data_IF_855334384466
#
_entry.id   IF_855334384466
#
_cell.length_a   1.000
_cell.length_b   1.000
_cell.length_c   1.000
_cell.angle_alpha   90.00
_cell.angle_beta   90.00
_cell.angle_gamma   90.00
#
_symmetry.space_group_name_H-M   'P 1'
#
loop_
_entity.id
_entity.type
_entity.pdbx_description
1 polymer ?
#
# COMPACT_ATOMS: atom_id res chain seq x y z
N UNK A 1 -4.96 -56.75 -14.46
CA UNK A 1 -4.52 -55.93 -13.66
C UNK A 1 -4.59 -54.75 -14.14
N UNK A 2 -5.45 -54.06 -13.89
CA UNK A 2 -5.19 -52.56 -14.24
C UNK A 2 -5.11 -51.58 -13.02
N UNK A 3 -4.32 -51.51 -12.81
CA UNK A 3 -3.65 -50.70 -11.60
C UNK A 3 -4.11 -48.51 -12.09
N UNK A 4 -4.89 -48.70 -10.96
CA UNK A 4 -5.53 -46.93 -11.19
C UNK A 4 -4.17 -46.58 -10.55
N UNK A 5 -3.62 -44.92 -10.90
CA UNK A 5 -2.47 -44.48 -10.16
C UNK A 5 -3.69 -43.05 -10.00
N UNK A 6 -3.69 -43.05 -8.91
CA UNK A 6 -4.60 -41.56 -8.40
C UNK A 6 -3.53 -40.67 -8.17
N UNK A 7 -3.33 -39.53 -8.94
CA UNK A 7 -2.63 -38.47 -9.03
C UNK A 7 -3.18 -37.58 -7.49
N UNK A 8 -2.61 -37.78 -6.63
CA UNK A 8 -2.43 -36.67 -5.37
C UNK A 8 -2.68 -35.09 -6.21
N UNK A 9 -3.05 -34.21 -6.52
CA UNK A 9 -2.44 -32.90 -6.39
C UNK A 9 -2.36 -32.29 -4.96
N UNK A 10 -1.27 -32.26 -4.49
CA UNK A 10 -1.13 -31.11 -3.62
C UNK A 10 -0.97 -29.96 -3.48
N UNK A 11 -2.00 -29.50 -3.70
CA UNK A 11 -2.92 -28.21 -3.57
C UNK A 11 -1.44 -27.51 -2.97
N UNK A 12 -0.82 -26.74 -2.43
CA UNK A 12 -0.15 -25.79 -2.14
C UNK A 12 -0.87 -24.55 -1.42
N UNK A 13 -1.24 -24.79 0.32
CA UNK A 13 -1.80 -24.00 0.81
C UNK A 13 -1.79 -22.08 0.55
N UNK A 14 -2.44 -20.88 0.36
CA UNK A 14 -1.88 -19.75 -0.07
C UNK A 14 -1.02 -19.14 1.37
N UNK A 15 0.04 -18.26 1.08
CA UNK A 15 0.74 -18.27 2.18
C UNK A 15 0.32 -17.58 3.09
N UNK A 16 -0.68 -16.33 2.92
CA UNK A 16 -1.41 -15.93 4.06
C UNK A 16 -2.28 -16.75 5.31
N UNK A 17 -2.97 -18.00 4.40
CA UNK A 17 -3.63 -18.71 5.02
C UNK A 17 -2.91 -19.78 5.80
N UNK A 18 -1.74 -19.67 5.21
CA UNK A 18 -0.89 -20.65 6.23
C UNK A 18 -0.09 -20.47 7.07
N UNK A 19 -0.38 -18.88 7.53
CA UNK A 19 0.26 -18.02 8.11
C UNK A 19 -0.67 -17.93 9.33
N UNK A 20 -2.01 -17.92 9.22
CA UNK A 20 -2.90 -17.48 9.84
C UNK A 20 -2.74 -18.55 11.09
N UNK A 21 -3.43 -19.97 10.53
CA UNK A 21 -3.00 -21.32 10.61
C UNK A 21 -1.94 -21.54 11.78
N UNK A 22 -0.53 -21.26 10.95
CA UNK A 22 0.71 -21.39 12.40
C UNK A 22 0.25 -20.55 13.75
N UNK A 23 -0.11 -19.22 13.13
CA UNK A 23 -0.85 -18.34 14.80
C UNK A 23 -1.63 -19.09 15.75
N UNK A 24 -2.28 -19.82 15.10
CA UNK A 24 -3.61 -20.58 15.59
C UNK A 24 -3.02 -21.70 16.19
N UNK A 25 -1.90 -22.14 15.75
CA UNK A 25 -0.97 -23.11 16.42
C UNK A 25 -0.31 -22.75 17.86
N UNK A 26 0.42 -21.85 18.05
CA UNK A 26 1.23 -21.23 18.77
C UNK A 26 0.28 -21.14 20.14
N UNK A 27 0.48 -21.07 21.20
CA UNK A 27 0.05 -20.79 22.70
C UNK A 27 0.64 -18.91 22.89
N UNK A 28 -0.45 -18.30 21.43
CA UNK A 28 -0.34 -16.86 21.82
C UNK A 28 -1.33 -16.13 22.13
N UNK A 29 -1.21 -15.13 21.99
CA UNK A 29 -1.74 -13.63 22.12
C UNK A 29 -3.17 -13.94 21.84
N UNK A 30 -4.44 -14.28 22.38
CA UNK A 30 -5.89 -14.47 21.89
C UNK A 30 -6.54 -13.54 21.01
N UNK A 31 -6.27 -12.45 21.46
CA UNK A 31 -6.45 -10.99 20.67
C UNK A 31 -6.13 -10.83 19.68
N UNK A 32 -4.75 -11.58 19.19
CA UNK A 32 -4.17 -11.61 17.83
C UNK A 32 -4.82 -12.44 17.11
N UNK A 33 -5.59 -14.04 17.27
CA UNK A 33 -6.01 -14.78 17.03
C UNK A 33 -7.15 -14.30 16.45
N UNK A 34 -8.17 -13.88 17.56
CA UNK A 34 -9.55 -13.42 16.90
C UNK A 34 -9.63 -12.68 15.89
N UNK A 35 -8.71 -11.24 15.90
CA UNK A 35 -8.93 -10.49 14.68
C UNK A 35 -8.06 -10.99 13.47
N UNK A 36 -7.43 -11.77 13.61
CA UNK A 36 -6.82 -12.37 12.35
C UNK A 36 -7.90 -13.25 11.95
N UNK A 37 -8.81 -14.38 12.78
CA UNK A 37 -9.57 -15.17 12.21
C UNK A 37 -10.99 -14.19 11.73
N UNK A 38 -11.58 -12.79 12.23
CA UNK A 38 -12.31 -12.06 11.54
C UNK A 38 -11.79 -11.37 10.47
N UNK A 39 -10.55 -11.01 10.33
CA UNK A 39 -10.09 -10.54 9.04
C UNK A 39 -9.76 -11.29 8.05
N UNK A 40 -9.74 -12.82 8.17
CA UNK A 40 -10.03 -14.17 7.50
C UNK A 40 -10.94 -14.52 6.69
N UNK A 41 -12.31 -13.98 7.92
CA UNK A 41 -13.68 -14.12 7.57
C UNK A 41 -13.91 -13.38 6.27
N UNK A 42 -13.74 -12.36 6.62
CA UNK A 42 -13.26 -10.99 5.33
C UNK A 42 -13.34 -11.65 4.01
N UNK A 43 -11.95 -11.60 4.15
CA UNK A 43 -11.17 -12.28 2.71
C UNK A 43 -11.91 -13.07 1.87
N UNK A 44 -12.06 -14.18 2.60
CA UNK A 44 -12.32 -15.50 2.19
C UNK A 44 -13.95 -15.59 1.48
N UNK A 45 -14.80 -14.35 1.99
CA UNK A 45 -16.34 -13.65 1.94
C UNK A 45 -15.94 -13.52 0.38
N UNK A 46 -17.32 -14.16 -0.52
CA UNK A 46 -17.99 -13.60 -1.55
C UNK A 46 -18.86 -12.48 -1.47
N UNK A 47 -19.11 -12.49 0.00
CA UNK A 47 -20.64 -11.37 0.08
C UNK A 47 -19.82 -10.02 0.08
N UNK A 48 -20.33 -8.34 -0.58
CA UNK A 48 -20.07 -7.16 -0.62
C UNK A 48 -20.36 -6.70 1.03
N UNK A 49 -20.97 -7.61 1.69
CA UNK A 49 -21.22 -6.76 3.62
C UNK A 49 -20.24 -7.67 4.62
N UNK A 50 -19.33 -8.67 3.96
CA UNK A 50 -18.52 -9.08 4.76
C UNK A 50 -17.33 -8.05 5.45
N UNK A 51 -17.07 -6.61 4.33
CA UNK A 51 -15.90 -5.59 5.16
C UNK A 51 -16.84 -4.95 6.40
N UNK A 52 -18.06 -4.49 6.38
CA UNK A 52 -18.66 -3.91 7.21
C UNK A 52 -18.45 -4.78 8.05
N UNK A 53 -19.37 -6.35 8.32
CA UNK A 53 -19.27 -7.04 9.53
C UNK A 53 -18.51 -7.45 10.12
N UNK A 54 -17.26 -7.76 9.21
CA UNK A 54 -15.98 -7.98 9.97
C UNK A 54 -15.43 -6.11 11.17
N UNK A 55 -15.48 -5.11 10.33
CA UNK A 55 -15.75 -3.95 11.42
C UNK A 55 -16.35 -3.94 12.62
N UNK A 56 -17.71 -3.92 12.02
CA UNK A 56 -18.64 -4.17 13.63
C UNK A 56 -17.91 -4.94 14.42
N UNK A 57 -17.65 -6.41 13.56
CA UNK A 57 -16.90 -7.88 14.63
C UNK A 57 -15.62 -6.96 15.17
N UNK A 58 -14.65 -6.32 15.14
CA UNK A 58 -13.56 -5.81 15.08
C UNK A 58 -14.20 -4.66 16.03
N UNK A 59 -14.60 -3.68 16.55
CA UNK A 59 -15.53 -2.82 17.16
C UNK A 59 -16.07 -3.48 18.23
N UNK A 60 -16.74 -4.59 17.64
CA UNK A 60 -17.76 -5.12 19.41
C UNK A 60 -16.44 -5.89 20.20
N UNK A 61 -15.65 -6.69 19.47
CA UNK A 61 -14.19 -7.00 19.96
C UNK A 61 -13.94 -6.23 21.00
N UNK A 62 -13.38 -4.88 20.94
CA UNK A 62 -12.81 -4.17 21.75
C UNK A 62 -13.09 -4.16 23.03
N UNK A 63 -15.22 -4.07 23.01
CA UNK A 63 -15.90 -3.81 24.39
C UNK A 63 -16.25 -5.24 25.08
N UNK A 64 -16.48 -6.24 23.82
CA UNK A 64 -17.17 -7.07 24.59
C UNK A 64 -15.79 -8.10 25.29
N UNK A 65 -14.57 -8.20 24.88
CA UNK A 65 -13.98 -8.98 24.89
C UNK A 65 -12.59 -8.79 25.59
N UNK A 66 -11.93 -7.34 25.15
CA UNK A 66 -10.16 -7.08 25.00
C UNK A 66 -10.51 -6.13 26.63
N UNK A 67 -11.54 -5.16 26.67
CA UNK A 67 -11.80 -3.89 27.27
C UNK A 67 -11.90 -5.45 29.12
N UNK A 68 -12.58 -6.20 28.93
CA UNK A 68 -13.32 -7.11 29.88
C UNK A 68 -12.46 -8.62 30.53
N UNK A 69 -10.94 -8.61 29.48
CA UNK A 69 -10.18 -9.70 29.76
C UNK A 69 -8.42 -9.28 30.94
N UNK A 70 -8.32 -8.31 30.74
CA UNK A 70 -7.80 -7.50 31.52
C UNK A 70 -8.62 -6.39 32.83
N UNK A 71 -8.73 -6.68 33.42
CA UNK A 71 -8.90 -5.46 34.51
C UNK A 71 -8.32 -4.62 35.54
N UNK A 72 -6.58 -4.70 34.62
CA UNK A 72 -5.82 -3.21 35.01
C UNK A 72 -6.13 -2.56 34.25
N UNK A 73 -6.24 -2.61 32.51
CA UNK A 73 -6.34 -1.89 31.16
C UNK A 73 -7.70 -1.06 31.81
N UNK A 74 -8.31 -0.83 32.61
CA UNK A 74 -9.58 -0.13 32.84
C UNK A 74 -9.07 1.18 33.79
N UNK A 75 -7.29 1.09 34.29
CA UNK A 75 -7.21 2.13 34.94
C UNK A 75 -6.25 3.22 33.75
N UNK A 76 -6.18 2.27 32.83
CA UNK A 76 -5.17 3.29 31.90
C UNK A 76 -5.92 4.49 31.13
N UNK A 77 -4.93 5.52 30.84
CA UNK A 77 -5.75 6.43 30.09
C UNK A 77 -6.34 6.32 28.95
N UNK A 78 -5.64 5.25 28.25
CA UNK A 78 -6.36 5.16 26.73
C UNK A 78 -7.26 3.71 27.22
N UNK A 79 -7.32 3.16 27.87
CA UNK A 79 -7.94 1.84 28.08
C UNK A 79 -7.36 1.14 27.45
N UNK A 80 -6.11 0.73 27.08
CA UNK A 80 -5.50 -0.37 26.51
C UNK A 80 -5.95 -0.11 24.94
N UNK A 81 -6.56 0.74 24.41
CA UNK A 81 -7.24 0.91 22.96
C UNK A 81 -5.50 0.71 22.18
N UNK A 82 -4.64 1.66 22.52
CA UNK A 82 -3.43 1.55 21.57
C UNK A 82 -2.87 0.31 21.54
N UNK A 83 -2.77 -0.26 22.43
CA UNK A 83 -2.26 -1.82 22.80
C UNK A 83 -3.62 -2.67 21.04
N UNK A 84 -4.51 -2.66 21.55
CA UNK A 84 -5.87 -2.49 20.55
C UNK A 84 -5.25 -2.60 19.47
N UNK A 85 -5.20 -1.73 19.01
CA UNK A 85 -5.16 -1.02 17.97
C UNK A 85 -3.71 -1.34 17.15
N UNK A 86 -2.85 -1.42 17.83
CA UNK A 86 -1.22 -1.91 17.29
C UNK A 86 -1.49 -3.51 17.23
N UNK A 87 -2.14 -4.41 18.08
CA UNK A 87 -2.45 -5.86 17.28
C UNK A 87 -3.29 -5.53 15.91
N UNK A 88 -4.41 -4.85 15.57
CA UNK A 88 -5.05 -4.78 14.99
C UNK A 88 -4.14 -4.37 13.71
N UNK A 89 -4.02 -3.35 13.76
CA UNK A 89 -2.61 -2.77 12.51
C UNK A 89 -1.27 -3.76 11.95
N UNK A 90 -0.98 -4.23 13.36
CA UNK A 90 -0.04 -5.41 12.73
C UNK A 90 -0.64 -6.64 12.09
N UNK A 91 -1.65 -6.89 12.25
CA UNK A 91 -2.28 -8.18 11.89
C UNK A 91 -3.06 -7.59 10.21
N UNK A 92 -3.26 -6.67 10.12
CA UNK A 92 -3.91 -5.78 9.09
C UNK A 92 -2.41 -6.00 7.81
N UNK A 93 -1.35 -4.99 8.23
CA UNK A 93 -0.13 -5.10 7.44
C UNK A 93 0.46 -6.49 7.55
N UNK A 94 0.67 -7.98 8.59
CA UNK A 94 1.06 -9.07 8.21
C UNK A 94 0.45 -9.42 6.71
N UNK A 95 -1.17 -9.28 6.82
CA UNK A 95 -1.62 -9.78 5.87
C UNK A 95 -1.69 -9.33 4.47
N UNK A 96 -1.44 -7.61 4.52
CA UNK A 96 -1.04 -6.98 3.11
C UNK A 96 0.24 -7.15 2.43
N UNK A 97 1.08 -7.85 3.71
CA UNK A 97 2.78 -8.78 3.13
C UNK A 97 2.64 -9.88 2.44
N UNK A 98 1.43 -10.61 3.03
CA UNK A 98 1.59 -12.10 2.63
C UNK A 98 0.64 -11.88 1.16
N UNK A 99 -0.41 -11.21 0.91
CA UNK A 99 -1.30 -11.08 0.48
C UNK A 99 -0.57 -10.51 -1.32
N UNK A 100 -0.56 -11.44 -2.84
CA UNK A 100 -0.20 -10.72 -3.74
C UNK A 100 -0.87 -9.18 -4.45
N UNK A 101 0.10 -8.36 -4.81
CA UNK A 101 -0.39 -6.87 -4.71
C UNK A 101 -1.27 -6.49 -6.04
N UNK A 102 -1.58 -7.65 -6.39
CA UNK A 102 -2.51 -7.32 -7.52
C UNK A 102 -4.18 -8.59 -7.00
N UNK A 103 -3.67 -9.35 -5.93
CA UNK A 103 -5.14 -9.45 -5.34
C UNK A 103 -5.80 -8.77 -5.21
N UNK A 104 -7.40 -9.00 -5.45
CA UNK A 104 -8.59 -8.31 -4.72
C UNK A 104 -9.22 -8.29 -3.37
N UNK A 105 -8.03 -9.16 -2.73
CA UNK A 105 -8.69 -9.23 -1.28
C UNK A 105 -7.13 -8.20 -0.31
N UNK A 106 -6.60 -7.65 -1.15
CA UNK A 106 -5.73 -6.01 -0.95
C UNK A 106 -6.37 -5.14 -0.68
N UNK A 107 -7.72 -5.19 -2.03
CA UNK A 107 -8.75 -4.02 -1.88
C UNK A 107 -10.05 -4.49 -0.61
N UNK A 108 -10.04 -5.40 -0.21
CA UNK A 108 -11.17 -5.97 0.33
C UNK A 108 -10.67 -5.65 1.92
N UNK A 109 -8.97 -5.45 2.59
CA UNK A 109 -8.54 -5.47 3.58
C UNK A 109 -8.57 -3.41 4.12
N UNK A 110 -8.44 -2.86 2.57
CA UNK A 110 -8.86 -1.70 2.74
C UNK A 110 -10.49 -1.25 3.03
N UNK A 111 -11.27 -1.57 2.32
CA UNK A 111 -12.69 -2.10 2.85
C UNK A 111 -12.59 -2.32 4.00
N UNK A 112 -12.46 -2.96 5.07
CA UNK A 112 -12.81 -3.03 6.68
C UNK A 112 -11.94 -1.67 6.91
N UNK A 113 -11.03 -1.42 6.54
CA UNK A 113 -10.80 0.11 7.29
C UNK A 113 -11.09 1.23 7.14
N UNK A 114 -12.06 1.14 5.98
CA UNK A 114 -13.06 2.00 5.67
C UNK A 114 -13.95 1.95 6.16
N UNK A 115 -14.63 0.74 6.62
CA UNK A 115 -15.91 0.80 7.20
C UNK A 115 -16.01 0.86 8.74
N UNK A 116 -14.19 0.51 9.06
CA UNK A 116 -14.20 1.17 10.41
C UNK A 116 -14.35 2.73 10.88
N UNK A 117 -13.97 3.49 9.79
CA UNK A 117 -13.83 4.94 9.39
C UNK A 117 -15.42 5.12 10.25
N UNK A 118 -16.29 3.98 9.45
CA UNK A 118 -18.00 5.05 9.24
C UNK A 118 -18.47 4.53 10.39
N UNK A 119 -18.16 3.73 11.27
CA UNK A 119 -18.35 3.51 12.92
C UNK A 119 -19.10 5.00 13.58
N UNK A 120 -19.58 4.95 14.52
CA UNK A 120 -19.74 5.68 15.26
C UNK A 120 -18.27 6.29 16.10
N UNK A 121 -17.88 7.41 15.84
CA UNK A 121 -16.60 7.73 16.64
C UNK A 121 -16.25 8.02 18.37
N UNK A 122 -15.37 6.95 18.39
CA UNK A 122 -15.20 6.83 19.69
C UNK A 122 -13.85 7.64 20.00
N UNK A 123 -13.63 8.61 21.02
CA UNK A 123 -12.44 9.66 21.53
C UNK A 123 -11.50 8.85 22.79
N UNK A 124 -10.65 8.48 22.63
CA UNK A 124 -9.57 8.03 23.55
C UNK A 124 -8.70 9.04 24.06
N UNK A 125 -7.63 9.11 25.04
CA UNK A 125 -6.39 9.83 24.95
C UNK A 125 -5.36 8.96 24.91
N UNK A 126 -4.17 9.04 23.73
CA UNK A 126 -3.25 8.00 23.75
C UNK A 126 -2.24 8.78 23.41
N UNK A 127 -1.01 8.26 24.26
CA UNK A 127 -0.15 8.91 24.08
C UNK A 127 -0.11 11.01 24.60
N UNK A 128 -1.05 10.98 25.56
CA UNK A 128 -1.30 12.03 26.07
C UNK A 128 -1.88 12.88 24.63
N UNK A 129 -2.28 12.64 23.82
CA UNK A 129 -2.82 13.32 22.61
C UNK A 129 -4.59 12.45 22.55
N UNK A 130 -5.75 13.56 22.74
CA UNK A 130 -6.89 13.08 22.20
C UNK A 130 -7.20 12.35 20.53
N UNK A 131 -7.36 11.43 20.67
CA UNK A 131 -7.52 10.56 19.18
C UNK A 131 -9.15 10.45 18.97
N UNK A 132 -9.26 10.07 17.64
CA UNK A 132 -11.09 9.87 17.25
C UNK A 132 -10.39 8.20 16.08
N UNK A 133 -10.65 6.90 16.80
CA UNK A 133 -10.36 5.97 16.87
C UNK A 133 -10.93 5.27 15.25
N UNK A 134 -9.93 5.18 14.56
CA UNK A 134 -9.71 4.42 13.15
C UNK A 134 -9.89 5.81 12.29
N UNK A 135 -10.43 6.94 12.81
CA UNK A 135 -10.32 7.95 11.50
C UNK A 135 -9.00 9.26 11.67
N UNK A 136 -8.27 9.03 13.10
CA UNK A 136 -7.43 9.75 13.43
C UNK A 136 -6.30 9.71 14.64
N UNK A 137 -5.48 8.93 14.33
CA UNK A 137 -5.23 8.20 15.98
C UNK A 137 -3.91 7.52 15.24
N UNK A 138 -2.76 7.75 16.34
CA UNK A 138 -1.47 7.75 16.06
C UNK A 138 -0.82 6.43 15.53
N UNK A 139 -1.21 5.05 16.11
CA UNK A 139 -1.44 3.78 16.14
C UNK A 139 -0.80 3.39 14.72
N UNK A 140 -1.96 3.42 13.52
CA UNK A 140 -1.79 3.28 12.40
C UNK A 140 -0.64 3.60 11.58
N UNK A 141 -0.13 5.13 12.04
CA UNK A 141 0.80 5.61 11.14
C UNK A 141 2.02 4.93 11.98
N UNK A 142 2.44 5.05 13.15
CA UNK A 142 3.18 4.56 13.43
C UNK A 142 3.71 3.17 13.03
N UNK A 143 2.51 1.84 13.01
CA UNK A 143 3.39 0.53 13.10
C UNK A 143 3.24 0.23 10.98
N UNK A 144 2.56 1.76 10.51
CA UNK A 144 3.30 2.47 8.97
C UNK A 144 4.60 2.47 8.87
N UNK A 145 5.23 3.34 9.64
CA UNK A 145 6.56 3.74 9.88
C UNK A 145 7.25 2.73 10.15
N UNK A 146 7.19 1.72 11.21
CA UNK A 146 7.66 0.79 11.87
C UNK A 146 7.97 -0.13 10.58
N UNK A 147 7.04 -0.70 9.96
CA UNK A 147 7.14 -1.40 8.75
C UNK A 147 7.46 -1.28 7.75
N UNK A 148 7.96 0.35 7.50
CA UNK A 148 8.11 0.72 6.42
C UNK A 148 9.75 0.96 6.84
N UNK A 149 10.45 0.94 8.00
CA UNK A 149 11.61 1.09 8.10
C UNK A 149 12.42 -0.26 8.36
N UNK A 150 11.67 -1.39 8.99
CA UNK A 150 11.88 -2.15 9.11
C UNK A 150 12.26 -3.40 8.02
N UNK A 151 11.06 -3.35 7.29
CA UNK A 151 10.96 -4.33 6.28
C UNK A 151 11.36 -3.66 4.94
N UNK A 152 12.35 -3.01 5.10
CA UNK A 152 12.83 -2.22 3.65
C UNK A 152 13.86 -2.97 2.90
N UNK A 153 14.03 -3.45 1.82
CA UNK A 153 14.91 -4.34 1.43
C UNK A 153 16.23 -3.93 1.07
N UNK A 154 16.71 -3.58 1.96
CA UNK A 154 18.28 -2.79 1.74
C UNK A 154 19.37 -3.75 2.07
N UNK A 155 20.54 -3.51 1.38
CA UNK A 155 21.90 -3.65 1.13
C UNK A 155 22.18 -5.15 1.05
N UNK A 156 21.53 -6.02 0.10
CA UNK A 156 21.97 -7.29 -0.49
C UNK A 156 23.40 -7.44 -0.54
N UNK A 157 24.16 -8.60 0.28
CA UNK A 157 25.75 -8.65 0.49
C UNK A 157 26.20 -10.16 -0.55
N UNK A 158 25.24 -10.36 -1.28
CA UNK A 158 25.87 -11.45 -2.52
C UNK A 158 25.93 -13.19 -1.88
N UNK A 159 25.19 -13.60 -1.25
CA UNK A 159 25.32 -15.30 -1.34
C UNK A 159 24.25 -15.82 -2.21
N UNK A 160 24.11 -17.10 -2.59
CA UNK A 160 22.94 -17.39 -3.10
C UNK A 160 21.74 -17.86 -2.79
N UNK A 161 21.64 -18.25 -1.60
CA UNK A 161 20.58 -18.34 -0.75
C UNK A 161 20.16 -16.99 -0.12
N UNK A 162 20.91 -16.08 -0.32
CA UNK A 162 20.45 -14.81 -0.04
C UNK A 162 19.59 -14.17 -0.80
N UNK A 163 19.62 -14.94 -2.05
CA UNK A 163 19.17 -14.22 -3.17
C UNK A 163 17.75 -14.46 -3.50
N UNK A 164 17.33 -15.99 -3.11
CA UNK A 164 15.68 -16.35 -3.04
C UNK A 164 14.77 -15.72 -1.65
N UNK A 165 15.46 -15.04 -0.94
CA UNK A 165 15.45 -14.57 0.53
C UNK A 165 15.19 -13.45 -0.02
N UNK A 166 16.19 -12.42 -0.29
CA UNK A 166 15.91 -10.89 -0.94
C UNK A 166 14.66 -10.99 -2.24
N UNK A 167 14.85 -11.83 -2.65
CA UNK A 167 13.54 -11.86 -3.66
C UNK A 167 12.14 -12.48 -2.99
N UNK A 168 11.81 -12.89 -2.16
CA UNK A 168 10.98 -12.74 -1.28
C UNK A 168 11.08 -11.43 -0.75
N UNK A 169 11.96 -10.91 0.12
CA UNK A 169 11.69 -9.92 0.67
C UNK A 169 10.89 -9.01 -0.28
N UNK A 170 11.45 -9.11 -1.41
CA UNK A 170 10.71 -7.85 -2.67
C UNK A 170 9.38 -8.35 -2.89
N UNK A 171 8.97 -8.77 -2.35
CA UNK A 171 7.39 -9.59 -3.24
C UNK A 171 6.66 -8.89 -1.99
N UNK A 172 7.32 -9.27 -0.97
CA UNK A 172 6.76 -8.99 0.45
C UNK A 172 6.21 -7.18 0.29
N UNK A 173 7.81 -6.26 0.17
CA UNK A 173 7.67 -5.19 -0.20
C UNK A 173 6.81 -4.61 -1.22
N UNK A 174 6.64 -5.40 -2.51
CA UNK A 174 5.65 -5.01 -3.52
C UNK A 174 4.59 -4.73 -2.85
N UNK A 175 4.12 -5.99 -2.32
CA UNK A 175 2.63 -6.10 -1.61
C UNK A 175 2.31 -4.95 -0.90
N UNK A 176 3.25 -5.22 0.16
CA UNK A 176 2.94 -3.74 1.35
C UNK A 176 2.73 -2.81 0.70
N UNK A 177 3.55 -2.00 -0.35
CA UNK A 177 3.66 -0.59 -0.97
C UNK A 177 2.47 -0.71 -1.92
N UNK A 178 1.77 -2.00 -2.30
CA UNK A 178 0.50 -1.64 -2.96
C UNK A 178 -0.76 -1.27 -2.33
N UNK A 179 -0.59 -2.15 -0.89
CA UNK A 179 -1.56 -2.23 -0.09
C UNK A 179 -1.73 -0.47 0.43
N UNK A 180 -0.29 0.51 0.66
CA UNK A 180 -0.18 1.42 1.47
C UNK A 180 -0.19 2.36 0.36
N UNK A 181 -0.51 1.96 -1.10
CA UNK A 181 -0.81 3.21 -2.23
C UNK A 181 -2.19 3.24 -2.11
N UNK A 182 -3.09 1.66 -1.79
CA UNK A 182 -4.67 2.06 -2.34
C UNK A 182 -4.88 2.67 -0.81
N UNK A 183 -4.39 2.56 0.42
CA UNK A 183 -4.65 3.51 1.37
C UNK A 183 -4.11 4.67 1.82
N UNK A 184 -2.96 5.11 0.79
CA UNK A 184 -3.26 6.69 0.65
C UNK A 184 -4.19 7.06 -0.43
N UNK A 185 -5.06 6.36 -1.87
CA UNK A 185 -6.07 6.63 -2.50
C UNK A 185 -7.05 7.09 -1.82
N UNK A 186 -6.78 5.96 -0.98
CA UNK A 186 -8.67 6.38 -0.25
C UNK A 186 -8.33 7.14 0.97
N UNK A 187 -7.48 7.94 1.39
CA UNK A 187 -7.21 8.97 2.22
C UNK A 187 -7.50 8.45 3.66
N UNK A 188 -6.90 7.28 3.70
CA UNK A 188 -6.65 6.53 5.29
C UNK A 188 -5.47 6.72 5.71
N UNK A 189 -4.42 6.90 4.81
CA UNK A 189 -2.52 7.42 4.67
C UNK A 189 -2.91 8.89 4.53
N UNK A 190 -3.16 9.78 5.36
CA UNK A 190 -3.05 11.73 4.83
C UNK A 190 -1.92 12.09 6.11
N UNK A 191 -0.75 11.62 6.11
CA UNK A 191 0.09 12.04 6.46
C UNK A 191 0.24 13.38 5.78
N UNK A 192 1.01 14.20 6.56
CA UNK A 192 1.25 15.39 6.12
C UNK A 192 2.54 15.09 5.20
N UNK A 193 2.75 15.82 3.87
CA UNK A 193 3.36 15.50 2.95
C UNK A 193 3.92 14.33 1.95
N UNK A 194 3.28 13.18 1.97
CA UNK A 194 3.21 12.04 1.40
C UNK A 194 4.40 11.24 1.07
N UNK A 195 5.59 11.08 2.56
CA UNK A 195 6.50 10.52 2.77
C UNK A 195 6.76 8.90 1.83
N UNK A 196 5.85 7.94 1.77
CA UNK A 196 5.83 6.41 1.26
C UNK A 196 5.89 7.21 -0.34
N UNK A 197 4.94 7.91 -1.44
CA UNK A 197 5.01 7.84 -2.37
C UNK A 197 6.04 8.42 -2.59
N UNK A 198 7.20 10.28 -2.20
CA UNK A 198 7.79 10.59 -2.40
C UNK A 198 8.90 10.09 -2.50
N UNK A 199 9.21 9.02 -1.25
CA UNK A 199 10.61 8.04 -1.56
C UNK A 199 10.19 7.37 -2.38
N UNK A 200 9.03 6.43 -2.33
CA UNK A 200 9.09 5.25 -2.97
C UNK A 200 9.61 5.35 -4.80
N UNK A 201 8.71 6.16 -5.35
CA UNK A 201 8.01 6.41 -6.53
C UNK A 201 9.99 6.69 -6.97
N UNK A 202 10.30 7.56 -5.92
CA UNK A 202 11.61 8.60 -6.97
C UNK A 202 12.79 7.42 -6.67
N UNK A 203 12.77 6.44 -5.89
CA UNK A 203 13.60 4.95 -5.88
C UNK A 203 13.33 4.26 -6.79
N UNK A 204 12.62 4.07 -7.49
CA UNK A 204 11.81 3.09 -8.68
C UNK A 204 12.48 3.79 -9.65
N UNK A 205 11.82 5.26 -9.97
CA UNK A 205 12.36 5.60 -11.28
C UNK A 205 13.26 6.84 -11.57
N UNK A 206 13.89 7.33 -10.56
CA UNK A 206 15.42 7.94 -10.33
C UNK A 206 17.04 7.58 -9.85
N UNK A 207 16.54 6.39 -9.59
CA UNK A 207 17.99 6.03 -9.20
C UNK A 207 17.72 4.73 -10.12
N UNK A 208 19.74 4.52 -9.73
CA UNK A 208 20.09 3.10 -10.25
C UNK A 208 20.56 2.03 -9.82
N UNK A 209 20.01 0.75 -9.96
CA UNK A 209 19.96 -0.41 -9.03
C UNK A 209 21.14 -1.65 -9.53
N UNK A 210 22.16 -2.14 -9.05
CA UNK A 210 22.99 -2.76 -9.75
C UNK A 210 22.84 -4.04 -9.81
N UNK A 211 21.68 -4.76 -9.20
CA UNK A 211 21.09 -5.91 -8.72
C UNK A 211 19.47 -5.55 -9.35
N UNK A 212 19.52 -6.89 -10.58
CA UNK A 212 18.20 -6.92 -11.16
C UNK A 212 17.26 -7.31 -10.24
N UNK A 213 17.09 -7.82 -9.26
CA UNK A 213 15.99 -8.44 -8.41
C UNK A 213 15.59 -7.15 -7.74
N UNK A 214 16.87 -5.98 -7.38
CA UNK A 214 16.20 -4.92 -6.54
C UNK A 214 15.67 -4.07 -7.30
N UNK A 215 16.28 -3.87 -8.63
CA UNK A 215 15.42 -2.69 -9.43
C UNK A 215 14.55 -3.47 -9.93
N UNK A 216 13.80 -4.62 -10.20
CA UNK A 216 12.45 -4.97 -10.53
C UNK A 216 11.45 -4.46 -9.39
N UNK A 217 11.99 -4.92 -7.97
CA UNK A 217 11.30 -4.52 -7.24
C UNK A 217 11.11 -2.22 -7.04
N UNK A 218 11.84 -2.28 -6.65
CA UNK A 218 11.87 -0.37 -6.71
C UNK A 218 10.89 0.15 -7.95
N UNK A 219 10.98 -0.92 -8.77
CA UNK A 219 10.79 -0.22 -10.53
C UNK A 219 8.97 -0.23 -10.31
N UNK A 220 8.31 -1.81 -9.53
CA UNK A 220 7.25 -2.50 -9.34
C UNK A 220 6.54 -1.69 -8.47
N UNK A 221 7.20 -1.44 -7.52
CA UNK A 221 6.60 -0.41 -6.29
C UNK A 221 6.23 1.07 -6.71
N UNK A 222 7.25 1.71 -7.55
CA UNK A 222 6.72 2.87 -7.87
C UNK A 222 5.73 3.03 -9.23
N UNK A 223 5.38 1.80 -10.28
CA UNK A 223 4.19 1.41 -10.92
C UNK A 223 3.16 1.43 -10.31
N UNK A 224 2.95 0.48 -9.19
CA UNK A 224 1.84 0.51 -8.40
C UNK A 224 1.46 1.80 -7.51
N UNK A 225 2.31 2.51 -7.28
CA UNK A 225 1.53 3.87 -6.16
C UNK A 225 1.28 5.24 -7.73
N UNK A 226 2.00 4.71 -8.92
CA UNK A 226 1.30 5.74 -10.02
C UNK A 226 -0.04 5.35 -10.21
N UNK A 227 -0.26 3.67 -10.46
CA UNK A 227 -1.72 3.21 -10.69
C UNK A 227 -2.83 3.14 -9.95
N UNK A 228 -2.45 2.68 -8.66
CA UNK A 228 -3.28 2.52 -7.60
C UNK A 228 -3.36 3.85 -7.02
N UNK A 229 -2.03 4.76 -6.72
CA UNK A 229 -2.36 5.94 -5.92
C UNK A 229 -2.83 7.37 -7.17
N UNK A 230 -2.40 6.99 -8.14
CA UNK A 230 -1.98 8.27 -8.97
C UNK A 230 -3.00 9.78 -8.45
N UNK A 231 -4.53 9.23 -8.60
CA UNK A 231 -4.95 10.46 -8.01
C UNK A 231 -4.86 11.20 -7.24
N UNK A 232 -4.95 10.58 -6.01
CA UNK A 232 -4.30 11.45 -4.51
C UNK A 232 -3.36 12.23 -4.50
N UNK A 233 -2.01 11.61 -5.31
CA UNK A 233 -0.59 11.75 -5.47
C UNK A 233 -0.65 12.68 -6.29
N UNK A 234 -1.61 12.90 -7.75
CA UNK A 234 -1.46 13.84 -8.86
C UNK A 234 -2.27 15.40 -7.99
N UNK A 235 -3.54 15.06 -7.33
CA UNK A 235 -4.10 15.94 -6.65
C UNK A 235 -3.12 16.41 -5.61
N UNK A 236 -2.80 16.13 -4.63
CA UNK A 236 -1.71 16.47 -3.79
C UNK A 236 -0.69 17.20 -3.92
N UNK A 237 0.13 16.71 -4.70
CA UNK A 237 1.28 16.86 -4.94
C UNK A 237 2.05 18.05 -6.54
N UNK A 238 1.28 17.87 -7.69
CA UNK A 238 0.68 18.49 -8.96
C UNK A 238 0.12 19.33 -8.61
N UNK A 239 -1.15 19.30 -8.52
CA UNK A 239 -2.48 20.13 -9.05
C UNK A 239 -2.74 21.28 -7.88
N UNK A 240 -3.02 20.76 -6.59
CA UNK A 240 -3.29 21.81 -5.52
C UNK A 240 -2.64 23.20 -5.55
N UNK A 241 -3.26 24.07 -5.67
CA UNK A 241 -3.03 25.36 -5.32
C UNK A 241 -2.71 25.84 -3.74
N UNK A 242 -1.41 26.15 -3.70
CA UNK A 242 -1.55 26.28 -2.14
C UNK A 242 -1.32 27.59 -1.69
N UNK A 243 -1.67 27.88 -0.43
CA UNK A 243 -1.82 28.99 0.26
C UNK A 243 -0.99 29.72 1.14
N UNK A 244 0.28 28.86 1.22
CA UNK A 244 1.59 29.22 1.73
C UNK A 244 2.77 28.71 1.57
N UNK A 245 3.87 29.68 1.66
CA UNK A 245 5.02 28.99 1.52
C UNK A 245 5.87 28.03 2.09
N UNK A 246 5.75 27.39 3.30
CA UNK A 246 5.42 26.04 3.67
C UNK A 246 5.27 24.82 3.39
N UNK A 247 3.90 25.05 2.24
CA UNK A 247 3.48 23.76 1.39
C UNK A 247 3.63 24.36 0.28
N UNK A 248 5.27 25.33 -0.14
CA UNK A 248 4.80 25.17 -1.62
C UNK A 248 6.45 24.21 -1.74
N UNK A 249 7.16 23.62 -0.58
CA UNK A 249 8.55 22.82 -0.15
C UNK A 249 8.24 21.78 -0.53
N UNK A 250 6.84 21.18 -0.19
CA UNK A 250 6.33 19.97 -0.94
C UNK A 250 5.76 19.18 -2.03
N UNK A 251 5.54 20.70 -2.98
CA UNK A 251 5.03 20.68 -4.51
C UNK A 251 6.04 20.05 -4.86
N UNK A 252 5.98 18.93 -5.84
CA UNK A 252 6.66 18.20 -7.02
C UNK A 252 6.40 18.86 -8.27
N UNK A 253 5.08 19.38 -8.57
CA UNK A 253 4.87 20.02 -9.58
C UNK A 253 4.61 19.16 -10.65
N UNK A 254 4.49 19.75 -11.76
CA UNK A 254 4.35 19.10 -13.08
C UNK A 254 5.34 18.88 -13.95
N UNK A 255 6.55 19.52 -13.50
CA UNK A 255 8.14 18.89 -13.86
C UNK A 255 8.37 17.27 -13.59
N UNK A 256 8.27 16.89 -12.29
CA UNK A 256 8.41 16.25 -12.14
C UNK A 256 7.51 14.76 -12.19
N UNK A 257 6.37 15.47 -12.74
CA UNK A 257 5.05 14.75 -13.37
C UNK A 257 5.58 13.93 -14.96
N UNK A 258 6.15 14.90 -15.53
CA UNK A 258 6.84 14.82 -16.75
C UNK A 258 7.85 13.88 -16.80
N UNK A 259 8.39 14.41 -15.72
CA UNK A 259 10.03 13.60 -15.70
C UNK A 259 9.26 12.01 -15.25
N UNK A 260 8.28 11.54 -14.43
CA UNK A 260 7.92 10.45 -13.85
C UNK A 260 7.71 9.95 -15.61
N UNK A 261 6.90 10.33 -16.47
CA UNK A 261 6.69 9.86 -17.65
C UNK A 261 7.66 9.17 -18.43
N UNK A 262 8.61 10.37 -18.65
CA UNK A 262 9.70 9.74 -19.55
C UNK A 262 10.60 8.39 -19.10
N UNK A 263 11.18 8.29 -17.77
CA UNK A 263 11.66 7.43 -16.58
C UNK A 263 11.23 5.79 -17.00
N UNK A 264 9.52 6.02 -16.88
CA UNK A 264 8.60 4.81 -17.38
C UNK A 264 8.94 4.47 -18.91
N UNK A 265 8.72 5.76 -19.60
CA UNK A 265 9.18 5.62 -20.94
C UNK A 265 10.52 4.80 -21.25
N UNK A 266 11.32 5.52 -20.53
CA UNK A 266 12.85 4.91 -20.93
C UNK A 266 13.24 2.98 -20.27
N UNK A 267 12.40 3.16 -19.59
CA UNK A 267 12.19 1.31 -19.01
C UNK A 267 11.78 0.58 -19.80
N UNK A 268 10.61 1.31 -20.41
CA UNK A 268 9.98 0.19 -21.02
C UNK A 268 10.71 -0.07 -22.59
N UNK A 269 11.33 1.00 -23.17
CA UNK A 269 12.15 0.90 -24.63
C UNK A 269 13.38 0.13 -23.70
N UNK A 270 13.70 0.39 -23.38
CA UNK A 270 14.84 -0.61 -22.44
C UNK A 270 14.88 -1.70 -21.95
N UNK A 271 13.18 -2.52 -21.63
CA UNK A 271 13.32 -3.74 -21.74
C UNK A 271 13.42 -4.65 -20.93
N UNK A 272 14.56 -4.19 -19.54
CA UNK A 272 15.77 -4.72 -18.69
C UNK A 272 15.32 -4.72 -17.58
N UNK A 273 13.52 -4.80 -17.51
CA UNK A 273 13.22 -5.36 -16.45
C UNK A 273 12.24 -7.17 -16.45
N UNK A 274 11.60 -7.73 -15.74
CA UNK A 274 11.18 -8.89 -15.97
C UNK A 274 9.43 -8.20 -16.21
N UNK A 275 9.21 -9.31 -17.69
CA UNK A 275 7.97 -8.97 -17.78
C UNK A 275 6.56 -8.25 -17.39
N UNK A 276 6.41 -8.70 -16.22
CA UNK A 276 5.50 -8.05 -15.28
C UNK A 276 5.78 -6.73 -15.18
N UNK A 277 6.86 -6.28 -14.54
CA UNK A 277 7.43 -5.32 -14.43
C UNK A 277 7.03 -4.42 -15.23
N UNK A 278 8.07 -4.85 -16.68
CA UNK A 278 7.27 -3.39 -18.20
C UNK A 278 6.03 -3.62 -18.31
N UNK A 279 4.80 -4.59 -18.00
CA UNK A 279 3.52 -4.58 -18.11
C UNK A 279 3.13 -3.63 -17.23
N UNK A 280 3.49 -3.29 -16.30
CA UNK A 280 3.38 -2.54 -14.66
C UNK A 280 3.79 -0.63 -15.53
N UNK A 281 4.71 -1.07 -15.94
CA UNK A 281 5.68 0.11 -16.32
C UNK A 281 4.68 1.08 -17.23
N UNK A 282 3.98 0.12 -18.49
CA UNK A 282 3.73 0.93 -19.61
C UNK A 282 2.08 1.09 -19.28
N UNK A 283 1.40 0.55 -18.47
CA UNK A 283 0.23 0.50 -17.63
C UNK A 283 0.45 1.87 -16.72
N UNK A 284 1.15 2.16 -16.09
CA UNK A 284 1.82 3.40 -14.84
C UNK A 284 1.46 4.84 -15.64
N UNK A 285 2.44 4.61 -16.87
CA UNK A 285 2.54 5.50 -17.54
C UNK A 285 1.57 6.57 -18.60
N UNK A 286 0.67 5.19 -19.18
CA UNK A 286 -0.76 5.25 -19.10
C UNK A 286 -1.28 6.31 -18.69
N UNK A 287 -1.67 6.18 -17.34
CA UNK A 287 -2.26 6.06 -15.76
C UNK A 287 -1.97 7.63 -15.81
N UNK A 288 -0.62 7.88 -15.99
CA UNK A 288 0.28 9.27 -15.01
C UNK A 288 -0.28 10.01 -16.53
N UNK A 289 -0.19 10.01 -17.82
CA UNK A 289 -0.69 10.85 -18.83
C UNK A 289 -2.07 10.77 -19.03
N UNK A 290 -3.17 9.67 -18.53
CA UNK A 290 -4.14 9.88 -18.55
C UNK A 290 -4.86 11.30 -17.20
N UNK A 291 -3.87 10.87 -16.29
CA UNK A 291 -4.13 12.13 -15.16
C UNK A 291 -4.07 13.49 -15.66
N UNK A 292 -3.32 13.93 -16.65
CA UNK A 292 -3.37 15.41 -16.75
C UNK A 292 -2.45 15.04 -18.11
N UNK A 293 -3.32 15.57 -18.97
CA UNK A 293 -3.01 14.64 -20.85
C UNK A 293 -2.51 16.43 -21.52
N UNK A 294 -2.59 17.69 -20.70
CA UNK A 294 -2.17 19.13 -21.55
C UNK A 294 -0.89 18.73 -21.94
N UNK A 295 -0.10 18.36 -20.44
CA UNK A 295 1.45 18.74 -20.87
C UNK A 295 2.13 17.62 -21.85
N UNK A 296 1.05 16.90 -22.56
CA UNK A 296 1.81 15.77 -23.54
C UNK A 296 1.14 15.92 -24.70
N UNK A 297 0.36 16.71 -25.13
CA UNK A 297 -0.16 17.12 -26.27
C UNK A 297 0.94 17.91 -27.44
N UNK A 298 1.93 18.75 -26.65
CA UNK A 298 2.68 19.55 -27.39
C UNK A 298 3.80 19.23 -28.13
N UNK A 299 3.97 18.14 -28.91
CA UNK A 299 4.46 17.63 -29.89
C UNK A 299 4.13 17.85 -31.57
N UNK A 300 2.90 18.49 -31.22
CA UNK A 300 2.43 18.10 -32.53
C UNK A 300 2.25 19.78 -33.06
N UNK A 301 3.19 20.61 -34.18
CA UNK A 301 3.15 21.64 -35.35
C UNK A 301 2.71 22.71 -34.90
N UNK A 302 3.58 23.75 -34.42
CA UNK A 302 3.29 25.17 -35.00
C UNK A 302 2.80 24.90 -36.33
N UNK A 303 1.61 26.58 -37.08
CA UNK A 303 1.74 26.46 -37.63
C UNK A 303 2.46 27.51 -38.42
N UNK A 304 3.26 27.69 -39.67
CA UNK A 304 3.67 28.35 -40.34
C UNK A 304 3.03 29.79 -40.79
N UNK A 305 3.40 30.58 -39.66
CA UNK A 305 2.99 31.71 -40.26
C UNK A 305 3.38 32.23 -41.35
N UNK A 306 2.59 31.87 -42.59
CA UNK A 306 2.79 32.77 -44.13
C UNK A 306 3.04 34.11 -43.63
N UNK A 307 3.86 34.64 -44.00
CA UNK A 307 3.99 36.20 -44.29
C UNK A 307 3.35 36.18 -45.86
N UNK A 308 2.24 36.86 -45.64
CA UNK A 308 1.88 37.67 -47.24
C UNK A 308 2.61 39.42 -47.11
N UNK A 309 2.67 39.57 -47.45
CA UNK A 309 3.16 40.59 -48.47
C UNK A 309 2.00 41.84 -49.05
N UNK A 310 1.42 42.74 -48.95
CA UNK A 310 0.74 43.32 -49.75
C UNK A 310 1.65 43.84 -50.42
N UNK A 311 1.84 43.52 -51.84
CA UNK A 311 1.62 44.96 -52.89
C UNK A 311 0.32 45.30 -53.26
N UNK A 312 -0.04 46.65 -53.20
CA UNK A 312 -0.56 47.51 -54.15
C UNK A 312 -1.52 48.42 -53.61
#
# INVERSE_FOLDING_TARGET
MSSNESTSQSTTKEPWLAFIDNEFDIEGDPTRVDLLTILRDALLSVDEAAAKDAAHRIDSYYSDTFFSSDPLVKFEEDKGMASFLNTLWDAVFDLAELLPFDDPKQDRLVEVILELRKLPPKSFKIWQSNCLVYTNEPVFFMVQEDRWNGSFPHDFKGEPAAVAEFQQRCNEWVNHQAFTARCTEAGIDTEPFCKHPGYEIVNGLEKEYSLQAERNCKVMVAAQYILLAGRAVHETYVTRKLSTGREEAARWGLEKWLLWAERLKAIEEKGDCDPKVIAAVVEARKRLIALHPDPFHDSGVKPADTIAEQHD
#
